data_IF_189993992594
#
_entry.id   IF_189993992594
#
_cell.length_a   1.000
_cell.length_b   1.000
_cell.length_c   1.000
_cell.angle_alpha   90.00
_cell.angle_beta   90.00
_cell.angle_gamma   90.00
#
_symmetry.space_group_name_H-M   'P 1'
#
loop_
_entity.id
_entity.type
_entity.pdbx_description
1 polymer ?
#
# COMPACT_ATOMS: atom_id res chain seq x y z
N UNK A 1 -8.34 -4.42 4.39
CA UNK A 1 -7.93 -4.08 5.90
C UNK A 1 -8.60 -2.81 5.98
N UNK A 2 -8.77 -1.50 5.41
CA UNK A 2 -9.66 -0.25 5.39
C UNK A 2 -10.95 -0.53 5.24
N UNK A 3 -11.64 -1.46 5.71
CA UNK A 3 -12.78 -1.84 6.09
C UNK A 3 -13.73 -1.48 7.81
N UNK A 4 -14.87 -1.07 7.81
CA UNK A 4 -15.72 -1.35 9.12
C UNK A 4 -15.43 -3.19 9.63
N UNK A 5 -15.36 -3.19 10.85
CA UNK A 5 -15.54 -4.30 11.46
C UNK A 5 -17.05 -5.39 11.24
N UNK A 6 -17.96 -4.59 10.71
CA UNK A 6 -18.90 -5.01 10.30
C UNK A 6 -19.34 -5.13 8.86
N UNK A 7 -18.39 -4.76 8.15
CA UNK A 7 -18.18 -5.09 6.38
C UNK A 7 -17.13 -6.60 6.74
N UNK A 8 -16.02 -6.62 7.56
CA UNK A 8 -15.28 -7.62 7.68
C UNK A 8 -15.67 -8.88 7.92
N UNK A 9 -17.11 -8.89 9.34
CA UNK A 9 -17.84 -10.09 9.52
C UNK A 9 -18.49 -10.75 8.17
N UNK A 10 -18.81 -9.67 7.75
CA UNK A 10 -19.82 -10.41 6.38
C UNK A 10 -19.44 -10.87 5.49
N UNK A 11 -17.06 -10.83 5.61
CA UNK A 11 -16.41 -11.37 3.94
C UNK A 11 -15.68 -12.89 4.67
N UNK A 12 -16.18 -13.44 3.20
CA UNK A 12 -15.05 -14.67 3.18
C UNK A 12 -13.68 -14.78 4.10
N UNK A 13 -13.07 -13.70 3.38
CA UNK A 13 -11.70 -14.09 3.63
C UNK A 13 -11.36 -12.52 3.93
N UNK A 14 -10.61 -11.95 5.09
CA UNK A 14 -9.38 -10.81 5.08
C UNK A 14 -8.22 -10.51 4.40
N UNK A 15 -7.77 -10.30 4.37
CA UNK A 15 -6.09 -10.17 3.91
C UNK A 15 -5.92 -8.71 3.51
N UNK A 16 -4.07 -9.06 3.61
CA UNK A 16 -3.35 -7.08 3.15
C UNK A 16 -3.38 -7.52 1.62
N UNK A 17 -2.65 -5.83 1.36
CA UNK A 17 -2.15 -5.98 -0.10
C UNK A 17 -1.13 -6.82 -0.38
N UNK A 18 -0.47 -7.28 0.49
CA UNK A 18 0.48 -7.84 0.55
C UNK A 18 0.38 -9.48 -0.24
N UNK A 19 -0.98 -9.56 0.47
CA UNK A 19 -1.67 -11.69 0.09
C UNK A 19 -2.36 -11.19 -0.78
N UNK A 20 -2.91 -10.27 -1.12
CA UNK A 20 -4.30 -10.29 -2.11
C UNK A 20 -4.26 -11.12 -3.14
N UNK A 21 -3.21 -10.90 -3.96
CA UNK A 21 -2.78 -11.98 -5.23
C UNK A 21 -2.80 -13.46 -5.08
N UNK A 22 -2.09 -13.45 -3.88
CA UNK A 22 -2.40 -15.09 -3.58
C UNK A 22 -3.45 -15.60 -2.81
N UNK A 23 -4.06 -14.69 -2.43
CA UNK A 23 -5.43 -15.25 -1.42
C UNK A 23 -6.20 -15.83 -2.89
N UNK A 24 -6.76 -14.26 -3.50
CA UNK A 24 -7.47 -14.26 -4.62
C UNK A 24 -7.31 -15.58 -5.38
N UNK A 25 -6.48 -16.50 -5.99
CA UNK A 25 -5.39 -17.42 -6.54
C UNK A 25 -6.40 -19.02 -5.79
N UNK A 26 -5.67 -18.43 -4.51
CA UNK A 26 -5.91 -19.89 -3.70
C UNK A 26 -7.37 -19.91 -3.55
N UNK A 27 -8.34 -19.12 -3.55
CA UNK A 27 -10.17 -19.77 -3.09
C UNK A 27 -10.80 -20.28 -4.53
N UNK A 28 -9.94 -20.60 -5.60
CA UNK A 28 -10.40 -21.51 -6.55
C UNK A 28 -11.58 -21.48 -6.76
N UNK A 29 -12.09 -20.17 -6.98
CA UNK A 29 -13.43 -19.71 -7.75
C UNK A 29 -13.41 -18.77 -8.78
N UNK A 30 -14.26 -18.29 -9.81
CA UNK A 30 -13.91 -17.51 -10.81
C UNK A 30 -14.62 -16.56 -10.90
N UNK A 31 -14.72 -16.06 -9.56
CA UNK A 31 -15.52 -14.53 -9.17
C UNK A 31 -15.40 -14.21 -7.69
N UNK A 32 -15.28 -13.00 -7.83
CA UNK A 32 -14.64 -12.36 -5.67
C UNK A 32 -14.98 -10.93 -6.09
N UNK A 33 -15.78 -10.54 -4.82
CA UNK A 33 -16.35 -9.27 -4.30
C UNK A 33 -15.02 -9.04 -3.96
N UNK A 34 -14.15 -7.74 -4.38
CA UNK A 34 -13.32 -7.47 -3.73
C UNK A 34 -13.41 -5.84 -3.23
N UNK A 35 -13.12 -5.66 -1.63
CA UNK A 35 -13.26 -4.63 -0.82
C UNK A 35 -11.88 -4.71 -0.11
N UNK A 36 -11.81 -2.78 -0.58
CA UNK A 36 -12.63 -1.60 -0.34
C UNK A 36 -11.96 -0.97 -1.59
N UNK A 37 -10.92 -1.19 -1.70
CA UNK A 37 -10.27 -0.05 -2.71
C UNK A 37 -10.20 -1.00 -4.30
N UNK A 38 -10.76 0.35 -5.27
CA UNK A 38 -10.99 0.09 -6.47
C UNK A 38 -9.53 0.12 -7.46
N UNK A 39 -8.40 0.62 -6.81
CA UNK A 39 -7.13 0.49 -7.80
C UNK A 39 -6.83 -0.94 -7.09
N UNK A 40 -6.12 -1.44 -6.00
CA UNK A 40 -6.01 -2.33 -5.62
C UNK A 40 -6.98 -3.49 -6.59
N UNK A 41 -8.40 -3.72 -6.29
CA UNK A 41 -8.89 -4.93 -7.09
C UNK A 41 -8.41 -4.83 -8.27
N UNK A 42 -8.03 -3.73 -9.10
CA UNK A 42 -7.39 -3.92 -10.78
C UNK A 42 -6.28 -3.99 -11.08
N UNK A 43 -5.34 -4.01 -9.65
CA UNK A 43 -3.88 -4.51 -10.00
C UNK A 43 -3.98 -5.78 -9.43
N UNK A 44 -5.17 -6.53 -8.99
CA UNK A 44 -5.34 -7.94 -8.34
C UNK A 44 -6.14 -8.75 -9.95
N UNK A 45 -6.72 -7.75 -10.42
CA UNK A 45 -7.43 -8.22 -11.49
C UNK A 45 -6.40 -8.69 -12.92
N UNK A 46 -5.34 -7.69 -12.55
CA UNK A 46 -4.26 -7.99 -13.61
C UNK A 46 -3.09 -8.85 -13.46
N UNK A 47 -3.07 -9.62 -12.17
CA UNK A 47 -2.07 -10.61 -11.75
C UNK A 47 -3.13 -11.95 -12.25
N UNK A 48 -4.51 -12.30 -11.96
CA UNK A 48 -5.15 -13.04 -11.93
C UNK A 48 -5.73 -13.29 -12.93
N UNK A 49 -6.57 -14.66 -13.75
CA UNK A 49 -7.70 -14.72 -14.44
C UNK A 49 -9.38 -14.98 -13.78
N UNK A 50 -9.09 -14.84 -12.46
CA UNK A 50 -10.59 -14.49 -11.78
C UNK A 50 -11.35 -13.16 -12.04
N UNK A 51 -12.19 -13.12 -12.11
CA UNK A 51 -12.74 -12.36 -12.72
C UNK A 51 -13.19 -11.11 -11.19
N UNK A 52 -12.92 -10.07 -11.19
CA UNK A 52 -12.83 -8.92 -9.92
C UNK A 52 -13.76 -8.40 -9.82
N UNK A 53 -15.20 -8.03 -8.92
CA UNK A 53 -16.04 -7.01 -9.11
C UNK A 53 -15.46 -6.32 -8.15
N UNK A 54 -15.02 -4.98 -8.54
CA UNK A 54 -14.75 -3.77 -7.37
C UNK A 54 -15.41 -3.12 -6.75
N UNK A 55 -15.32 -2.53 -5.21
CA UNK A 55 -15.99 -1.59 -4.67
C UNK A 55 -15.43 -0.14 -5.31
N UNK A 56 -16.24 0.79 -5.59
CA UNK A 56 -15.89 2.21 -6.22
C UNK A 56 -15.05 2.90 -4.81
N UNK A 57 -14.31 2.04 -4.05
CA UNK A 57 -13.67 3.03 -2.72
C UNK A 57 -12.52 3.40 -3.37
N UNK A 58 -11.86 4.27 -2.87
CA UNK A 58 -10.02 4.82 -3.16
C UNK A 58 -9.71 5.19 -2.72
N UNK A 59 -7.93 4.90 -1.99
CA UNK A 59 -7.32 5.45 -0.89
C UNK A 59 -6.67 7.15 -1.27
N UNK A 60 -7.46 7.79 -0.44
CA UNK A 60 -7.43 9.26 -0.64
C UNK A 60 -6.01 9.78 -0.78
N UNK A 61 -4.56 8.96 -0.42
CA UNK A 61 -3.56 9.10 -0.07
C UNK A 61 -2.86 8.94 -1.45
N UNK A 62 -3.46 7.48 -1.90
CA UNK A 62 -2.75 7.23 -3.39
C UNK A 62 -3.23 7.51 -4.89
N UNK A 63 -4.84 8.11 -4.40
CA UNK A 63 -5.65 8.73 -5.58
C UNK A 63 -4.82 10.18 -6.07
N UNK A 64 -4.13 10.82 -5.25
CA UNK A 64 -3.34 11.99 -4.91
C UNK A 64 -2.34 12.29 -6.05
N UNK A 65 -1.09 10.84 -6.77
CA UNK A 65 -0.55 10.64 -7.57
C UNK A 65 -0.96 10.48 -9.10
N UNK A 66 -0.15 11.09 -9.73
CA UNK A 66 -0.45 11.24 -11.24
C UNK A 66 0.71 10.69 -12.02
N UNK A 67 0.93 9.90 -13.14
CA UNK A 67 1.78 9.71 -14.14
C UNK A 67 2.70 10.82 -14.41
N UNK A 68 2.00 12.26 -15.05
CA UNK A 68 2.36 13.34 -15.02
C UNK A 68 3.78 13.75 -14.30
N UNK A 69 3.77 13.71 -12.54
CA UNK A 69 4.15 14.20 -11.22
C UNK A 69 5.13 12.65 -11.84
N UNK A 70 5.00 11.77 -12.23
CA UNK A 70 5.96 10.14 -11.77
C UNK A 70 6.72 10.61 -12.93
N UNK A 71 6.84 11.40 -14.13
CA UNK A 71 7.47 11.23 -15.48
C UNK A 71 8.33 13.04 -15.49
N UNK A 72 7.62 13.79 -14.60
CA UNK A 72 8.87 15.01 -14.31
C UNK A 72 9.28 14.76 -13.44
N UNK A 73 9.37 13.92 -12.59
CA UNK A 73 10.84 13.64 -11.28
C UNK A 73 11.73 12.79 -12.21
N UNK A 74 10.91 11.95 -12.70
CA UNK A 74 12.29 10.86 -13.22
C UNK A 74 13.16 11.76 -14.12
N UNK A 75 12.70 13.07 -15.20
CA UNK A 75 13.70 14.41 -15.58
C UNK A 75 14.24 14.65 -15.04
N UNK A 76 13.73 15.59 -13.64
CA UNK A 76 14.55 16.00 -12.54
C UNK A 76 15.89 15.18 -11.87
N UNK A 77 15.15 13.76 -12.09
CA UNK A 77 16.18 12.74 -11.23
C UNK A 77 16.68 12.11 -12.11
N UNK A 78 17.43 11.81 -12.62
CA UNK A 78 17.91 11.11 -13.96
C UNK A 78 18.49 9.43 -12.83
N UNK A 79 18.04 8.03 -13.72
CA UNK A 79 18.30 6.98 -12.80
C UNK A 79 17.82 6.60 -11.10
N UNK A 80 16.68 7.98 -11.25
CA UNK A 80 15.84 7.17 -9.95
C UNK A 80 15.16 6.10 -9.97
N UNK A 81 14.56 5.19 -9.26
CA UNK A 81 13.41 4.10 -9.25
C UNK A 81 12.34 4.86 -8.28
N UNK A 82 11.36 4.03 -9.01
CA UNK A 82 10.12 5.10 -8.90
C UNK A 82 9.22 3.75 -8.34
N UNK A 83 8.78 3.39 -6.91
CA UNK A 83 8.25 1.96 -6.49
C UNK A 83 7.00 2.57 -5.56
N UNK A 84 5.66 2.02 -6.22
CA UNK A 84 4.40 2.39 -6.11
C UNK A 84 3.67 1.23 -5.30
N UNK A 85 2.82 1.73 -4.24
CA UNK A 85 1.58 0.51 -3.50
C UNK A 85 0.48 0.01 -4.69
N UNK A 86 0.12 -0.88 -4.43
CA UNK A 86 -1.25 -1.32 -5.64
C UNK A 86 -2.47 -0.62 -5.13
N UNK A 87 -2.58 0.31 -4.32
CA UNK A 87 -3.87 1.20 -4.42
C UNK A 87 -3.32 2.51 -5.11
N UNK A 88 -2.29 2.95 -5.96
CA UNK A 88 -1.89 3.86 -6.82
C UNK A 88 -2.84 3.50 -8.11
N UNK A 89 -3.07 4.57 -8.65
CA UNK A 89 -4.11 4.50 -9.87
C UNK A 89 -2.67 3.45 -10.92
N UNK A 90 -3.87 3.21 -11.82
CA UNK A 90 -3.39 2.24 -12.97
C UNK A 90 -2.41 2.84 -13.82
N UNK A 91 -2.32 3.82 -13.99
CA UNK A 91 -1.03 4.79 -14.77
C UNK A 91 0.41 5.15 -14.15
N UNK A 92 -0.19 5.60 -13.16
CA UNK A 92 0.93 5.91 -11.57
C UNK A 92 1.79 3.95 -11.82
N UNK A 93 0.94 3.28 -12.00
CA UNK A 93 1.49 1.53 -11.67
C UNK A 93 2.33 1.43 -12.95
N UNK A 94 2.14 1.51 -14.27
CA UNK A 94 2.59 1.45 -15.39
C UNK A 94 4.21 2.44 -15.95
N UNK A 95 4.27 3.61 -14.69
CA UNK A 95 4.68 4.47 -14.81
C UNK A 95 6.13 4.00 -14.02
N UNK A 96 5.72 3.28 -12.96
CA UNK A 96 6.75 3.19 -12.09
C UNK A 96 7.74 1.57 -12.17
N UNK A 97 8.90 1.81 -11.77
CA UNK A 97 10.00 0.13 -11.56
C UNK A 97 9.30 -0.77 -10.94
N UNK A 98 8.70 -0.62 -10.45
CA UNK A 98 7.92 -1.82 -9.16
C UNK A 98 6.55 -1.56 -8.65
N UNK A 99 5.33 -2.39 -8.44
CA UNK A 99 4.73 -2.36 -7.87
C UNK A 99 4.61 -3.15 -6.83
N UNK A 100 4.04 -2.86 -5.22
CA UNK A 100 4.24 -4.19 -4.39
C UNK A 100 3.55 -3.27 -2.79
N UNK A 101 3.20 -4.28 -2.22
CA UNK A 101 2.57 -3.66 -0.77
C UNK A 101 4.08 -3.33 0.34
N UNK A 102 3.57 -2.69 1.02
CA UNK A 102 4.38 -1.92 1.95
C UNK A 102 5.89 -2.81 2.52
N UNK A 103 5.80 -4.69 2.64
CA UNK A 103 6.64 -4.80 2.50
C UNK A 103 7.50 -5.28 1.85
N UNK A 104 6.49 -5.54 0.31
CA UNK A 104 7.40 -5.80 -1.15
C UNK A 104 8.10 -4.44 -1.36
N UNK A 105 7.80 -3.40 -0.87
CA UNK A 105 8.90 -2.26 -1.73
C UNK A 105 9.57 -1.65 -0.56
N UNK A 106 9.66 -2.87 1.26
CA UNK A 106 10.84 -2.28 2.12
C UNK A 106 11.68 -3.72 1.25
N UNK A 107 11.44 -4.66 1.15
CA UNK A 107 12.58 -5.68 0.37
C UNK A 107 12.95 -4.83 -0.92
N UNK A 108 12.68 -4.79 -1.54
CA UNK A 108 13.10 -4.07 -2.95
C UNK A 108 13.99 -3.35 -2.44
N UNK A 109 13.91 -1.75 -1.94
CA UNK A 109 14.75 -1.16 -1.61
C UNK A 109 16.27 -1.55 -0.72
N UNK A 110 15.73 -2.67 0.24
CA UNK A 110 16.73 -3.54 1.24
C UNK A 110 17.75 -4.40 -0.21
N UNK A 111 16.64 -4.98 -1.58
CA UNK A 111 17.60 -5.63 -1.89
C UNK A 111 18.29 -5.51 -3.26
N UNK A 112 18.13 -4.29 -3.85
CA UNK A 112 18.19 -3.88 -5.00
C UNK A 112 19.13 -2.24 -4.52
N UNK A 113 19.49 -2.01 -3.46
CA UNK A 113 20.13 -0.58 -2.81
C UNK A 113 20.08 0.37 -4.26
N UNK A 114 19.12 0.96 -4.71
CA UNK A 114 19.06 2.22 -5.46
C UNK A 114 19.81 3.07 -4.88
N UNK A 115 20.66 4.07 -6.14
CA UNK A 115 21.17 5.35 -5.58
C UNK A 115 19.91 6.26 -5.00
N UNK A 116 19.00 6.55 -6.19
CA UNK A 116 17.96 7.15 -5.73
C UNK A 116 16.31 6.40 -5.90
N UNK A 117 15.52 6.51 -4.76
CA UNK A 117 14.43 6.51 -4.97
C UNK A 117 13.07 6.99 -4.89
N UNK A 118 11.77 6.81 -5.09
CA UNK A 118 10.72 7.83 -4.87
C UNK A 118 9.62 6.26 -4.97
N UNK A 119 9.46 7.15 -3.21
CA UNK A 119 8.21 6.04 -2.88
C UNK A 119 6.86 6.14 -3.09
N UNK A 120 5.88 6.16 -4.11
CA UNK A 120 4.82 6.17 -4.41
C UNK A 120 3.67 5.74 -3.59
N UNK A 121 3.52 6.36 -1.76
CA UNK A 121 2.68 5.58 -0.99
C UNK A 121 2.76 6.89 0.32
N UNK A 122 1.67 7.08 1.55
CA UNK A 122 2.42 7.62 2.18
C UNK A 122 3.75 8.04 2.67
N UNK A 123 4.12 8.93 2.89
CA UNK A 123 5.25 9.95 3.24
C UNK A 123 6.09 9.17 4.61
N UNK A 124 5.51 8.57 5.71
CA UNK A 124 6.00 8.38 6.71
C UNK A 124 6.81 6.70 6.00
N UNK A 125 6.25 6.20 5.38
CA UNK A 125 7.00 4.83 4.82
C UNK A 125 8.60 5.46 4.39
N UNK A 126 8.58 6.41 3.83
CA UNK A 126 9.97 6.72 3.57
C UNK A 126 11.09 6.72 4.78
N UNK A 127 11.06 7.71 5.66
CA UNK A 127 11.56 8.04 7.18
C UNK A 127 11.81 6.02 7.76
N UNK A 128 10.70 5.26 8.17
CA UNK A 128 11.21 4.41 8.23
C UNK A 128 12.56 3.45 7.78
N UNK A 129 12.20 3.36 6.07
CA UNK A 129 12.79 2.80 5.59
C UNK A 129 13.92 3.15 5.43
N UNK A 130 14.56 4.77 5.49
CA UNK A 130 16.08 5.16 5.32
C UNK A 130 16.42 5.35 6.62
N UNK A 131 16.18 5.12 7.82
CA UNK A 131 16.75 4.49 9.04
C UNK A 131 17.27 2.92 8.41
N UNK A 132 16.88 2.08 7.91
CA UNK A 132 17.76 1.41 7.48
C UNK A 132 18.45 0.96 6.07
N UNK A 133 18.27 1.97 5.53
CA UNK A 133 19.17 2.11 4.13
C UNK A 133 19.85 3.58 4.17
N UNK A 134 20.63 4.10 4.88
CA UNK A 134 21.11 5.34 5.07
C UNK A 134 22.22 5.80 3.97
N UNK A 135 22.49 4.86 2.72
CA UNK A 135 23.22 5.06 1.58
C UNK A 135 22.42 5.28 0.51
N UNK A 136 21.13 5.11 0.34
CA UNK A 136 19.80 5.54 -0.32
C UNK A 136 19.06 6.53 -0.26
N UNK A 137 19.10 7.92 -1.15
CA UNK A 137 18.95 8.70 -1.51
C UNK A 137 17.35 8.86 -1.70
N UNK A 138 16.45 9.03 -0.68
CA UNK A 138 14.78 9.00 -0.66
C UNK A 138 14.56 10.33 -1.32
N UNK A 139 13.91 10.39 -2.44
CA UNK A 139 13.00 11.76 -2.94
C UNK A 139 11.82 11.83 -2.16
N UNK A 140 10.76 12.37 -1.91
CA UNK A 140 10.18 12.33 -0.74
C UNK A 140 8.56 12.89 -1.61
N UNK A 141 7.60 12.67 -2.43
CA UNK A 141 6.51 13.14 -2.49
C UNK A 141 5.70 12.98 -0.66
N UNK A 142 4.91 14.28 -0.58
CA UNK A 142 4.64 14.72 0.94
C UNK A 142 3.21 14.19 0.60
N UNK A 143 2.61 13.26 0.99
CA UNK A 143 1.30 12.92 1.05
C UNK A 143 0.86 12.46 2.18
N UNK A 144 0.13 12.85 3.14
CA UNK A 144 -0.04 12.49 4.47
C UNK A 144 -1.64 11.83 4.83
N UNK A 145 -1.62 10.74 5.66
CA UNK A 145 -3.06 10.28 5.45
C UNK A 145 -3.55 11.01 6.88
N UNK A 146 -4.44 11.55 6.56
CA UNK A 146 -5.14 11.98 7.94
C UNK A 146 -5.72 11.24 8.68
N UNK A 147 -6.01 10.06 8.31
CA UNK A 147 -7.06 9.05 9.20
C UNK A 147 -5.57 8.01 10.08
N UNK A 148 -4.16 8.21 9.35
CA UNK A 148 -2.83 7.76 10.09
C UNK A 148 -3.18 8.55 11.02
N UNK A 149 -2.84 10.09 10.97
CA UNK A 149 -2.60 10.95 12.33
C UNK A 149 -3.72 10.67 13.16
N UNK A 150 -4.97 10.41 12.83
CA UNK A 150 -5.79 10.18 13.95
C UNK A 150 -4.86 9.05 15.09
N UNK A 151 -4.15 8.10 15.37
CA UNK A 151 -3.53 7.12 15.64
C UNK A 151 -2.53 7.97 16.42
N UNK A 152 -2.61 8.19 17.72
CA UNK A 152 -1.33 8.61 18.39
C UNK A 152 -1.02 8.14 19.61
N UNK A 153 0.02 8.18 20.04
CA UNK A 153 0.67 7.43 21.36
C UNK A 153 -0.01 7.40 22.75
N UNK A 154 -0.83 8.69 23.30
CA UNK A 154 -2.17 8.29 23.89
C UNK A 154 -3.16 7.13 24.12
N UNK A 155 -3.43 6.96 22.46
CA UNK A 155 -4.63 6.49 22.15
C UNK A 155 -3.94 4.53 21.61
N UNK A 156 -2.60 4.51 21.63
CA UNK A 156 -2.37 3.25 21.43
C UNK A 156 -1.87 2.55 23.07
N UNK A 157 -1.54 3.41 23.87
CA UNK A 157 -1.64 2.93 25.52
C UNK A 157 -2.61 2.80 25.53
N UNK A 158 -3.85 3.54 25.32
CA UNK A 158 -4.82 3.42 26.00
C UNK A 158 -5.72 1.43 25.89
N UNK A 159 -5.43 1.78 24.57
CA UNK A 159 -5.85 0.20 23.83
C UNK A 159 -5.20 -0.75 24.26
N UNK A 160 -4.32 -0.70 24.66
CA UNK A 160 -3.20 -1.47 24.79
C UNK A 160 -3.80 -1.93 26.59
N UNK A 161 -3.46 -1.33 27.22
CA UNK A 161 -4.12 -1.44 28.64
C UNK A 161 -5.30 -2.32 28.33
N UNK A 162 -6.64 -2.05 27.52
CA UNK A 162 -7.84 -2.32 27.55
C UNK A 162 -7.80 -4.23 26.72
N UNK A 163 -6.78 -4.38 26.31
CA UNK A 163 -6.31 -5.48 25.22
C UNK A 163 -5.63 -6.33 26.85
N UNK A 164 -4.74 -6.18 27.22
CA UNK A 164 -3.89 -6.44 28.65
C UNK A 164 -5.21 -6.86 29.45
N UNK A 165 -5.86 -6.18 29.57
CA UNK A 165 -7.14 -7.14 30.71
C UNK A 165 -8.22 -7.91 30.73
N UNK A 166 -8.46 -7.62 29.47
CA UNK A 166 -9.29 -8.92 28.77
C UNK A 166 -8.78 -10.60 28.48
N UNK A 167 -7.26 -10.49 28.96
CA UNK A 167 -6.47 -11.74 29.13
C UNK A 167 -6.24 -12.27 30.16
N UNK A 168 -6.33 -10.90 31.82
CA UNK A 168 -6.40 -11.53 32.66
C UNK A 168 -7.74 -11.88 33.60
N UNK A 169 -8.64 -12.30 33.24
CA UNK A 169 -9.97 -12.79 33.23
C UNK A 169 -10.38 -14.13 32.69
#
# INVERSE_FOLDING_TARGET
VNTSADVKAETDVCCTSADAVKIVKSLGVKKVIFLPDDYLAKYVASQTDVEIISWKGICIVHDQFNEKEIQNIRKSNPGIKIIAHPECPPDVIKASDFAGSTSGMINYVKDNQPKKVMMVTECSMSDNIQVENPNVEFIRPCNMCPHMKKITLPKILAVSYTHLRAHET
#
